data_IF_305417474854
#
_entry.id   IF_305417474854
#
_cell.length_a   1.000
_cell.length_b   1.000
_cell.length_c   1.000
_cell.angle_alpha   90.00
_cell.angle_beta   90.00
_cell.angle_gamma   90.00
#
_symmetry.space_group_name_H-M   'P 1'
#
loop_
_entity.id
_entity.type
_entity.pdbx_description
1 polymer ?
#
# COMPACT_ATOMS: atom_id res chain seq x y z
N UNK A 1 11.17 11.78 0.74
CA UNK A 1 12.41 11.46 1.57
C UNK A 1 12.91 10.14 0.95
N UNK A 2 13.62 9.20 0.71
CA UNK A 2 13.78 7.89 1.38
C UNK A 2 14.62 7.94 2.68
N UNK A 3 14.01 7.15 3.54
CA UNK A 3 14.99 7.12 4.40
C UNK A 3 16.37 6.38 4.13
N UNK A 4 17.44 6.47 5.29
CA UNK A 4 18.77 5.76 4.38
C UNK A 4 19.04 4.77 4.44
N UNK A 5 17.43 4.04 4.41
CA UNK A 5 17.87 2.39 4.52
C UNK A 5 17.59 1.73 3.00
N UNK A 6 16.54 3.10 2.35
CA UNK A 6 16.44 2.58 0.60
C UNK A 6 14.51 1.59 0.66
N UNK A 7 14.01 1.83 1.56
CA UNK A 7 12.50 1.32 2.16
C UNK A 7 11.70 1.89 1.28
N UNK A 8 10.60 1.31 0.62
CA UNK A 8 9.67 2.08 0.09
C UNK A 8 8.26 1.69 0.88
N UNK A 9 7.45 2.10 1.86
CA UNK A 9 6.27 1.59 2.97
C UNK A 9 5.25 2.21 0.95
N UNK A 10 4.60 1.10 1.53
CA UNK A 10 3.27 0.59 0.94
C UNK A 10 2.32 1.04 1.38
N UNK A 11 1.13 1.35 1.59
CA UNK A 11 -0.20 1.83 1.89
C UNK A 11 -1.40 1.52 1.62
N UNK A 12 -2.36 1.30 2.05
CA UNK A 12 -3.63 1.15 1.22
C UNK A 12 -4.70 2.35 2.00
N UNK A 13 -5.01 3.37 1.12
CA UNK A 13 -5.55 4.56 1.54
C UNK A 13 -6.81 4.53 0.97
N UNK A 14 -7.78 4.81 1.28
CA UNK A 14 -8.94 5.22 0.95
C UNK A 14 -9.64 6.92 0.83
N UNK A 15 -10.70 7.28 0.26
CA UNK A 15 -11.13 8.63 0.46
C UNK A 15 -12.58 8.48 0.36
N UNK A 16 -12.17 9.54 2.06
CA UNK A 16 -13.79 9.28 2.92
C UNK A 16 -14.18 10.67 3.29
N UNK A 17 -15.50 11.56 2.75
CA UNK A 17 -15.43 12.57 3.11
C UNK A 17 -14.74 13.66 3.17
N UNK A 18 -13.98 13.92 1.67
CA UNK A 18 -13.47 14.68 1.18
C UNK A 18 -11.75 14.61 1.31
N UNK A 19 -11.43 13.47 2.21
CA UNK A 19 -10.24 13.25 3.01
C UNK A 19 -9.39 12.19 2.45
N UNK A 20 -8.25 12.45 2.13
CA UNK A 20 -7.64 10.49 2.17
C UNK A 20 -7.02 10.29 3.80
N UNK A 21 -7.61 9.09 3.75
CA UNK A 21 -7.55 8.28 5.01
C UNK A 21 -6.32 6.98 4.48
N UNK A 22 -5.64 6.94 5.60
CA UNK A 22 -4.83 5.81 5.50
C UNK A 22 -5.78 4.72 6.38
N UNK A 23 -5.90 3.54 5.65
CA UNK A 23 -6.71 2.56 6.29
C UNK A 23 -5.86 1.37 6.66
N UNK A 24 -4.51 0.69 6.02
CA UNK A 24 -4.00 -0.20 6.08
C UNK A 24 -2.24 0.04 5.84
N UNK A 25 -1.16 -0.09 6.72
CA UNK A 25 0.34 -0.06 5.98
C UNK A 25 0.25 -1.29 6.16
N UNK A 26 0.59 -1.98 4.24
CA UNK A 26 1.15 -3.25 3.77
C UNK A 26 2.58 -3.70 4.16
N UNK A 27 3.74 -2.82 4.31
CA UNK A 27 4.62 -3.31 4.47
C UNK A 27 5.81 -2.24 3.54
N UNK A 28 6.53 -2.36 4.07
CA UNK A 28 8.17 -1.42 3.61
C UNK A 28 9.13 -2.57 2.62
N UNK A 29 9.27 -2.20 1.30
CA UNK A 29 9.96 -3.06 0.44
C UNK A 29 11.36 -2.07 -0.04
N UNK A 30 12.44 -2.83 0.11
CA UNK A 30 13.69 -2.40 0.18
C UNK A 30 14.06 -2.87 -1.43
N UNK A 31 13.51 -4.14 -1.71
CA UNK A 31 13.55 -4.23 -3.44
C UNK A 31 12.44 -4.09 -4.65
N UNK A 32 12.96 -3.50 -5.54
CA UNK A 32 12.00 -3.71 -6.67
C UNK A 32 10.87 -5.20 -6.64
N UNK A 33 11.24 -6.66 -6.11
CA UNK A 33 10.55 -7.66 -6.22
C UNK A 33 9.74 -7.92 -5.14
N UNK A 34 10.37 -7.03 -4.27
CA UNK A 34 9.35 -6.43 -2.86
C UNK A 34 8.05 -6.21 -2.90
N UNK A 35 8.48 -4.82 -3.52
CA UNK A 35 7.64 -3.57 -4.24
C UNK A 35 6.57 -3.96 -5.00
N UNK A 36 6.97 -4.55 -5.67
CA UNK A 36 5.74 -5.57 -7.27
C UNK A 36 4.59 -6.33 -6.10
N UNK A 37 5.04 -7.05 -5.02
CA UNK A 37 4.77 -8.38 -4.17
C UNK A 37 3.57 -7.44 -3.27
N UNK A 38 4.25 -6.32 -3.04
CA UNK A 38 3.32 -5.52 -1.76
C UNK A 38 1.77 -4.90 -2.48
N UNK A 39 2.07 -4.24 -4.21
CA UNK A 39 1.50 -4.11 -4.66
C UNK A 39 0.59 -5.41 -5.35
N UNK A 40 0.47 -6.41 -5.74
CA UNK A 40 -0.09 -7.67 -5.58
C UNK A 40 -1.05 -7.85 -5.12
N UNK A 41 -1.01 -7.63 -3.41
CA UNK A 41 -1.50 -7.89 -2.07
C UNK A 41 -2.59 -6.70 -1.84
N UNK A 42 -2.05 -5.65 -2.06
CA UNK A 42 -2.72 -3.90 -2.29
C UNK A 42 -4.06 -4.30 -3.25
N UNK A 43 -3.91 -4.89 -4.47
CA UNK A 43 -4.52 -4.75 -5.53
C UNK A 43 -5.73 -6.20 -4.97
N UNK A 44 -5.27 -7.03 -4.35
CA UNK A 44 -6.19 -8.13 -4.14
C UNK A 44 -7.01 -8.08 -2.89
N UNK A 45 -6.39 -7.02 -2.09
CA UNK A 45 -7.10 -5.94 -1.35
C UNK A 45 -8.64 -5.19 -1.70
N UNK A 46 -8.20 -4.65 -2.40
CA UNK A 46 -8.95 -3.76 -2.91
C UNK A 46 -9.87 -4.23 -3.85
N UNK A 47 -9.50 -5.23 -4.65
CA UNK A 47 -11.12 -6.16 -5.39
C UNK A 47 -11.56 -6.91 -4.36
N UNK A 48 -11.17 -7.38 -3.09
CA UNK A 48 -12.26 -8.01 -2.09
C UNK A 48 -12.85 -6.97 -1.07
N UNK A 49 -12.63 -5.87 -1.19
CA UNK A 49 -13.30 -4.54 -0.62
C UNK A 49 -14.28 -4.31 -1.73
N UNK A 50 -14.06 -4.27 -3.14
CA UNK A 50 -15.39 -3.71 -4.32
C UNK A 50 -15.97 -4.68 -4.88
N UNK A 51 -15.67 -6.19 -3.94
CA UNK A 51 -16.77 -7.17 -4.15
C UNK A 51 -17.62 -7.45 -3.31
N UNK A 52 -17.71 -6.65 -2.15
CA UNK A 52 -19.07 -6.05 -0.83
C UNK A 52 -19.71 -5.42 -1.32
#
# INVERSE_FOLDING_TARGET
>A
MPTGSGATGVQLVEWVGGRLVVREHLGSAHTPGELAALIEVAKQRIQAISRR
#
